data_IF_137972823911
#
_entry.id   IF_137972823911
#
_cell.length_a   1.000
_cell.length_b   1.000
_cell.length_c   1.000
_cell.angle_alpha   90.00
_cell.angle_beta   90.00
_cell.angle_gamma   90.00
#
_symmetry.space_group_name_H-M   'P 1'
#
loop_
_entity.id
_entity.type
_entity.pdbx_description
1 polymer ?
#
# COMPACT_ATOMS: atom_id res chain seq x y z
N UNK A 1 -37.46 11.95 -12.97
CA UNK A 1 -37.91 10.95 -14.32
C UNK A 1 -37.66 9.43 -14.04
N UNK A 2 -38.47 8.72 -14.39
CA UNK A 2 -38.88 7.56 -14.23
C UNK A 2 -38.25 6.10 -13.82
N UNK A 3 -38.72 5.63 -12.77
CA UNK A 3 -38.37 4.58 -12.33
C UNK A 3 -38.75 3.63 -13.35
N UNK A 4 -37.86 2.38 -13.40
CA UNK A 4 -38.94 1.31 -14.10
C UNK A 4 -37.87 0.08 -12.96
N UNK A 5 -38.96 -0.39 -12.16
CA UNK A 5 -39.20 -1.60 -11.70
C UNK A 5 -39.76 -2.68 -12.77
N UNK A 6 -38.62 -3.89 -12.40
CA UNK A 6 -39.37 -4.70 -13.20
C UNK A 6 -38.94 -6.05 -11.92
N UNK A 7 -39.93 -6.89 -11.70
CA UNK A 7 -39.97 -7.72 -10.78
C UNK A 7 -40.16 -9.21 -11.62
N UNK A 8 -39.86 -9.96 -11.53
CA UNK A 8 -39.89 -11.28 -12.08
C UNK A 8 -39.58 -12.48 -10.85
N UNK A 9 -41.10 -13.12 -10.11
CA UNK A 9 -41.36 -14.22 -9.70
C UNK A 9 -40.58 -15.54 -10.36
N UNK A 10 -40.31 -16.60 -9.90
CA UNK A 10 -40.58 -17.99 -11.00
C UNK A 10 -40.43 -19.05 -9.36
N UNK A 11 -41.25 -19.45 -9.04
CA UNK A 11 -41.28 -20.49 -8.07
C UNK A 11 -40.70 -22.15 -9.05
N UNK A 12 -40.39 -23.30 -8.41
CA UNK A 12 -40.85 -24.18 -8.35
C UNK A 12 -40.40 -25.60 -7.30
N UNK A 13 -41.37 -25.83 -6.61
CA UNK A 13 -40.91 -27.27 -5.66
C UNK A 13 -39.80 -28.25 -6.55
N UNK A 14 -39.48 -29.08 -5.87
CA UNK A 14 -39.10 -30.77 -6.35
C UNK A 14 -38.54 -31.58 -4.84
N UNK A 15 -39.85 -32.09 -4.36
CA UNK A 15 -39.23 -33.19 -2.98
C UNK A 15 -39.08 -34.62 -3.87
N UNK A 16 -37.88 -34.80 -3.31
CA UNK A 16 -38.05 -36.59 -3.31
C UNK A 16 -37.23 -37.05 -2.14
N UNK A 17 -38.23 -38.22 -1.08
CA UNK A 17 -37.69 -38.66 -0.52
C UNK A 17 -36.96 -39.84 -0.77
N UNK A 18 -36.21 -40.42 -0.30
CA UNK A 18 -36.09 -42.34 -0.49
C UNK A 18 -34.91 -42.48 0.60
N UNK A 19 -35.53 -43.19 1.86
CA UNK A 19 -35.17 -44.07 3.05
C UNK A 19 -34.76 -45.35 2.49
N UNK A 20 -33.63 -45.85 3.30
CA UNK A 20 -33.66 -47.10 3.38
C UNK A 20 -32.11 -48.24 4.09
N UNK A 21 -31.64 -48.11 4.63
CA UNK A 21 -31.80 -49.28 5.48
C UNK A 21 -30.38 -49.98 5.79
N UNK A 22 -29.63 -49.96 6.74
CA UNK A 22 -29.28 -51.28 7.62
C UNK A 22 -27.99 -52.16 7.00
N UNK A 23 -27.03 -51.72 7.61
CA UNK A 23 -26.42 -53.35 8.68
C UNK A 23 -25.01 -53.80 8.28
N UNK A 24 -24.06 -53.94 9.71
CA UNK A 24 -23.23 -54.48 9.80
C UNK A 24 -21.76 -54.21 9.83
N UNK A 25 -21.12 -53.92 11.07
CA UNK A 25 -20.22 -54.45 11.48
C UNK A 25 -19.38 -54.92 10.94
N UNK A 26 -17.81 -54.09 10.48
CA UNK A 26 -16.51 -54.70 11.13
C UNK A 26 -15.37 -53.64 10.95
N UNK A 27 -15.05 -53.91 12.15
CA UNK A 27 -13.89 -53.27 12.31
C UNK A 27 -12.28 -54.31 12.59
N UNK A 28 -11.36 -54.09 12.22
CA UNK A 28 -10.29 -53.12 11.74
C UNK A 28 -9.36 -53.04 10.88
N UNK A 29 -8.96 -52.00 10.19
CA UNK A 29 -7.27 -52.30 9.96
C UNK A 29 -6.85 -50.69 9.62
N UNK A 30 -5.73 -50.76 10.39
CA UNK A 30 -5.14 -49.14 10.15
C UNK A 30 -4.32 -49.19 8.71
N UNK A 31 -4.66 -48.52 7.96
CA UNK A 31 -4.12 -47.77 6.80
C UNK A 31 -3.72 -46.38 7.06
N UNK A 32 -2.69 -46.29 7.61
CA UNK A 32 -2.34 -44.63 7.01
C UNK A 32 -2.54 -44.05 5.67
N UNK A 33 -3.67 -43.45 5.87
CA UNK A 33 -3.82 -42.72 4.54
C UNK A 33 -2.56 -40.98 4.46
N UNK A 34 -2.22 -41.05 3.47
CA UNK A 34 -1.44 -39.55 3.66
C UNK A 34 -2.60 -38.27 3.83
N UNK A 35 -2.27 -37.94 4.79
CA UNK A 35 -2.65 -36.70 5.18
C UNK A 35 -2.93 -35.65 3.59
N UNK A 36 -3.68 -35.25 3.05
CA UNK A 36 -3.83 -33.88 2.29
C UNK A 36 -3.23 -32.92 3.25
N UNK A 37 -2.25 -32.56 3.64
CA UNK A 37 -1.49 -31.19 3.88
C UNK A 37 -2.43 -30.19 2.57
N UNK A 38 -3.31 -29.43 3.13
CA UNK A 38 -4.08 -28.13 2.68
C UNK A 38 -2.95 -27.86 2.82
N UNK A 39 -1.94 -27.24 1.49
CA UNK A 39 -1.09 -26.14 1.05
C UNK A 39 -2.12 -24.96 1.31
N UNK A 40 -1.40 -24.12 2.92
CA UNK A 40 -1.91 -22.96 3.23
C UNK A 40 -1.16 -22.43 1.96
N UNK A 41 -2.14 -21.27 1.45
CA UNK A 41 -1.45 -20.46 0.81
C UNK A 41 -0.54 -20.00 1.25
N UNK A 42 1.11 -19.95 0.34
CA UNK A 42 1.80 -18.95 1.00
C UNK A 42 1.90 -18.29 1.62
N UNK A 43 2.40 -18.32 2.76
CA UNK A 43 2.21 -16.63 3.51
C UNK A 43 3.38 -15.77 2.48
N UNK A 44 2.65 -14.46 2.06
CA UNK A 44 3.03 -13.60 1.54
C UNK A 44 4.57 -13.63 2.08
N UNK A 45 6.01 -13.82 1.61
CA UNK A 45 7.14 -13.65 2.22
C UNK A 45 6.87 -12.74 2.82
N UNK A 46 7.35 -12.73 3.87
CA UNK A 46 6.73 -11.40 4.67
C UNK A 46 7.66 -10.03 4.58
N UNK A 47 7.40 -9.32 3.32
CA UNK A 47 7.59 -8.12 3.37
C UNK A 47 9.42 -7.54 3.21
N UNK A 48 10.52 -8.25 3.33
CA UNK A 48 11.79 -7.60 4.00
C UNK A 48 11.77 -6.16 3.77
N UNK A 49 11.45 -4.72 5.00
CA UNK A 49 11.76 -3.75 4.69
C UNK A 49 13.58 -3.68 4.89
N UNK A 50 13.81 -2.83 4.57
CA UNK A 50 15.06 -2.09 3.88
C UNK A 50 15.43 -0.88 4.07
N UNK A 51 16.63 -0.70 4.53
CA UNK A 51 17.37 0.93 4.56
C UNK A 51 17.88 0.97 5.73
N UNK A 52 18.52 2.27 6.40
CA UNK A 52 18.92 2.78 7.31
C UNK A 52 18.06 3.59 8.45
N UNK A 53 17.13 4.05 7.59
CA UNK A 53 16.29 4.77 8.75
C UNK A 53 14.94 3.83 8.90
N UNK A 54 14.66 2.80 8.39
CA UNK A 54 14.03 1.68 8.91
C UNK A 54 14.14 1.23 10.66
N UNK A 55 15.29 1.87 11.07
CA UNK A 55 15.70 1.64 12.77
C UNK A 55 14.91 2.63 13.33
N UNK A 56 14.81 3.93 12.87
CA UNK A 56 13.69 4.91 13.32
C UNK A 56 12.29 4.78 13.43
N UNK A 57 11.34 3.54 12.59
CA UNK A 57 10.13 3.09 13.07
C UNK A 57 10.12 2.43 13.96
N UNK A 58 8.85 2.70 14.81
CA UNK A 58 8.54 2.58 16.06
C UNK A 58 8.40 0.56 16.13
N UNK A 59 9.01 0.00 17.33
CA UNK A 59 9.11 -1.50 17.33
C UNK A 59 7.61 -1.80 17.59
N UNK A 60 6.73 -1.25 18.11
CA UNK A 60 5.34 -1.35 18.47
C UNK A 60 4.32 -0.66 18.46
N UNK A 61 3.01 -0.68 18.25
CA UNK A 61 1.94 0.09 18.04
C UNK A 61 1.53 0.28 16.59
N UNK A 62 0.48 1.68 16.76
CA UNK A 62 -0.12 1.90 15.08
C UNK A 62 1.30 2.20 14.26
N UNK A 63 2.06 3.02 14.25
CA UNK A 63 3.26 3.28 13.37
C UNK A 63 4.32 2.01 13.56
N UNK A 64 3.58 1.18 13.95
CA UNK A 64 5.02 -0.01 13.63
C UNK A 64 4.81 -0.62 12.25
N UNK A 65 5.58 -1.24 11.82
CA UNK A 65 5.55 -2.08 10.45
C UNK A 65 4.19 -3.25 10.73
N UNK A 66 3.97 -3.64 11.79
CA UNK A 66 2.67 -4.52 11.97
C UNK A 66 1.58 -4.10 12.20
N UNK A 67 1.56 -2.44 12.61
CA UNK A 67 0.96 -1.76 12.38
C UNK A 67 0.22 -0.79 11.34
N UNK A 68 1.31 -0.32 10.99
CA UNK A 68 0.81 -0.17 9.63
C UNK A 68 0.70 -0.70 8.28
N UNK A 69 1.15 -2.24 8.23
CA UNK A 69 0.37 -3.10 8.01
C UNK A 69 -1.50 -3.61 7.59
N UNK A 70 -1.86 -3.08 8.53
CA UNK A 70 -3.26 -3.41 9.21
C UNK A 70 -4.47 -2.02 8.47
N UNK A 71 -3.63 -1.12 7.90
CA UNK A 71 -4.15 0.30 8.10
C UNK A 71 -4.23 1.12 6.83
N UNK A 72 -5.13 1.80 6.08
CA UNK A 72 -4.60 2.34 5.20
C UNK A 72 -3.76 3.70 5.09
N UNK A 73 -3.00 3.84 3.88
CA UNK A 73 -1.61 4.05 4.32
C UNK A 73 -1.77 5.81 4.57
N UNK A 74 -2.50 6.65 4.68
CA UNK A 74 -2.72 7.61 5.26
C UNK A 74 -3.02 7.54 6.96
N UNK A 75 -3.98 6.95 7.18
CA UNK A 75 -4.13 6.38 8.73
C UNK A 75 -2.50 5.83 9.07
N UNK A 76 -2.06 4.97 8.59
CA UNK A 76 -0.21 4.62 8.91
C UNK A 76 0.32 5.39 8.83
N UNK A 77 0.52 6.38 7.89
CA UNK A 77 1.64 7.59 7.88
C UNK A 77 1.35 8.59 9.36
N UNK A 78 -0.11 8.50 9.46
CA UNK A 78 -0.26 9.28 10.83
C UNK A 78 0.01 9.00 12.14
N UNK A 79 0.29 7.46 11.94
CA UNK A 79 0.67 6.89 13.40
C UNK A 79 2.65 6.93 13.35
N UNK A 80 3.08 7.64 12.44
CA UNK A 80 4.49 7.56 12.16
C UNK A 80 5.12 9.03 12.08
N UNK A 81 6.01 9.22 13.19
CA UNK A 81 6.52 10.71 14.00
C UNK A 81 7.54 10.82 12.59
N UNK A 82 7.95 10.12 11.87
CA UNK A 82 8.85 10.49 10.65
C UNK A 82 7.93 10.85 9.85
N UNK A 83 7.09 10.82 9.58
CA UNK A 83 5.97 11.89 8.18
C UNK A 83 5.31 12.35 9.30
N UNK A 84 5.31 13.29 9.68
CA UNK A 84 4.40 13.97 10.48
C UNK A 84 4.32 14.95 9.35
N UNK A 85 5.29 15.63 8.56
CA UNK A 85 4.91 16.85 7.79
C UNK A 85 4.25 16.49 6.65
N UNK A 86 4.46 15.36 6.06
CA UNK A 86 3.67 14.91 4.88
C UNK A 86 2.40 14.71 4.94
N UNK A 87 1.87 14.26 6.49
CA UNK A 87 0.91 14.15 7.01
C UNK A 87 0.12 15.21 7.36
N UNK A 88 0.81 16.02 7.87
CA UNK A 88 -0.01 17.62 7.44
C UNK A 88 -0.16 18.30 6.31
N UNK A 89 0.49 18.05 4.98
CA UNK A 89 0.64 18.60 3.35
C UNK A 89 -0.63 17.31 2.84
N UNK A 90 -0.61 16.12 3.10
CA UNK A 90 -1.83 15.92 2.41
C UNK A 90 -3.54 16.27 3.24
N UNK A 91 -3.22 16.39 4.77
CA UNK A 91 -4.40 16.74 5.57
C UNK A 91 -4.60 18.40 4.70
N UNK A 92 -3.69 19.17 4.30
CA UNK A 92 -4.14 20.63 3.96
C UNK A 92 -4.41 20.89 2.50
N UNK A 93 -3.42 19.46 1.55
CA UNK A 93 -4.58 19.15 0.23
C UNK A 93 -5.85 18.44 0.56
N UNK A 94 -6.17 17.83 1.76
CA UNK A 94 -7.61 17.46 1.18
C UNK A 94 -7.22 15.72 0.82
N UNK A 95 -6.21 15.68 1.14
CA UNK A 95 -6.22 13.54 0.14
C UNK A 95 -6.52 12.46 1.02
N UNK A 96 -6.65 13.38 2.01
CA UNK A 96 -6.55 11.72 3.17
C UNK A 96 -7.36 10.67 2.83
N UNK A 97 -8.98 11.33 2.44
CA UNK A 97 -9.77 10.17 2.10
C UNK A 97 -9.46 9.41 0.91
N UNK A 98 -8.56 10.44 -0.37
CA UNK A 98 -7.91 9.35 -1.72
C UNK A 98 -7.46 8.33 -1.62
N UNK A 99 -6.54 9.21 -0.53
CA UNK A 99 -5.07 7.89 -0.78
C UNK A 99 -5.37 6.83 0.38
N UNK A 100 -6.46 6.71 1.51
CA UNK A 100 -6.82 5.58 2.03
C UNK A 100 -8.04 4.73 1.45
N UNK A 101 -8.63 5.20 0.34
CA UNK A 101 -9.40 4.47 -0.64
C UNK A 101 -8.83 4.07 -2.01
N UNK A 102 -7.25 4.86 -2.36
CA UNK A 102 -7.32 4.20 -2.97
C UNK A 102 -6.43 2.47 -3.12
N UNK A 103 -6.20 1.61 -4.31
CA UNK A 103 -6.14 0.17 -4.00
C UNK A 103 -4.78 0.13 -4.81
N UNK A 104 -3.78 -0.95 -4.14
CA UNK A 104 -2.97 -1.44 -4.88
C UNK A 104 -1.79 0.23 -5.21
N UNK A 105 -1.38 0.80 -4.55
CA UNK A 105 -1.04 1.89 -4.79
C UNK A 105 1.00 1.80 -3.98
N UNK A 106 1.77 2.68 -5.25
CA UNK A 106 2.97 3.08 -3.95
C UNK A 106 3.01 4.06 -3.79
N UNK A 107 3.19 4.61 -2.68
CA UNK A 107 3.66 5.66 -2.18
C UNK A 107 5.00 5.93 -1.63
N UNK A 108 5.83 7.01 -2.27
CA UNK A 108 7.18 7.63 -2.09
C UNK A 108 7.19 8.29 -1.12
N UNK A 109 7.03 8.69 0.14
CA UNK A 109 7.08 8.98 0.90
C UNK A 109 8.27 10.00 2.20
N UNK A 110 8.18 11.34 1.48
CA UNK A 110 8.96 12.08 2.01
C UNK A 110 9.40 12.33 3.44
N UNK A 111 10.14 11.90 4.38
CA UNK A 111 10.38 12.39 5.85
C UNK A 111 10.85 13.56 5.86
N UNK A 112 10.52 13.96 7.65
CA UNK A 112 10.68 15.50 7.73
C UNK A 112 11.83 15.90 7.03
N UNK A 113 12.97 15.14 7.49
CA UNK A 113 14.09 15.45 6.96
C UNK A 113 14.05 15.55 5.48
N UNK A 114 13.52 15.08 4.57
CA UNK A 114 13.34 15.72 3.28
C UNK A 114 12.90 16.76 2.98
N UNK A 115 11.53 17.34 4.07
CA UNK A 115 10.98 18.91 3.86
C UNK A 115 11.45 20.24 4.66
N UNK A 116 12.95 19.42 5.32
CA UNK A 116 13.68 20.29 5.64
C UNK A 116 14.63 20.58 5.26
N UNK A 117 14.99 20.06 3.96
CA UNK A 117 15.73 20.54 2.80
C UNK A 117 14.92 21.60 1.87
N UNK A 118 13.71 22.24 1.58
CA UNK A 118 13.39 22.96 1.37
C UNK A 118 13.12 24.27 1.93
N UNK A 119 13.81 25.37 1.28
CA UNK A 119 13.84 26.38 1.80
C UNK A 119 11.89 26.62 2.61
N UNK A 120 12.30 27.42 3.90
CA UNK A 120 10.94 27.75 4.54
C UNK A 120 9.96 28.53 3.29
N UNK A 121 10.65 29.77 2.87
CA UNK A 121 9.65 30.21 1.91
C UNK A 121 9.14 29.76 0.90
N UNK A 122 9.77 28.92 0.24
CA UNK A 122 9.15 27.83 -0.64
C UNK A 122 7.71 26.57 -0.15
N UNK A 123 8.59 26.49 0.80
CA UNK A 123 7.38 25.25 1.56
C UNK A 123 6.39 26.07 2.14
N UNK A 124 6.47 26.97 2.77
CA UNK A 124 5.11 27.90 3.16
C UNK A 124 4.23 28.23 1.75
N UNK A 125 5.07 28.75 0.20
CA UNK A 125 3.87 28.74 -0.75
C UNK A 125 3.42 27.76 -1.12
N UNK A 126 4.02 26.32 -1.06
CA UNK A 126 3.72 25.15 -1.97
C UNK A 126 2.76 24.61 -0.30
N UNK A 127 2.92 25.11 0.36
CA UNK A 127 1.57 24.45 1.69
C UNK A 127 0.38 25.87 1.52
N UNK A 128 0.37 26.55 1.13
CA UNK A 128 -0.71 27.57 0.66
C UNK A 128 -1.30 27.30 -0.88
N UNK A 129 -0.52 26.70 -1.37
CA UNK A 129 -0.79 26.92 -2.72
C UNK A 129 -1.94 25.41 -3.16
N UNK A 130 -3.24 24.74 -2.68
CA UNK A 130 -3.69 23.82 -2.72
C UNK A 130 -3.28 22.98 -3.91
N UNK A 131 -3.58 24.12 -4.90
CA UNK A 131 -3.21 22.87 -6.79
C UNK A 131 -1.80 22.50 -6.68
N UNK A 132 -0.95 23.43 -6.37
CA UNK A 132 0.45 22.74 -6.41
C UNK A 132 0.93 21.84 -5.52
N UNK A 133 0.23 21.74 -4.00
CA UNK A 133 -0.08 21.10 -3.12
C UNK A 133 -0.28 19.79 -3.50
N UNK A 134 -1.43 19.45 -4.11
CA UNK A 134 -1.91 18.47 -4.56
C UNK A 134 -0.97 17.48 -5.83
N UNK A 135 -0.93 18.57 -6.74
CA UNK A 135 0.23 18.24 -7.81
C UNK A 135 1.42 17.32 -6.99
N UNK A 136 1.89 17.71 -6.53
CA UNK A 136 3.42 17.39 -5.65
C UNK A 136 2.78 16.26 -5.37
N UNK A 137 1.63 16.21 -3.88
CA UNK A 137 1.67 15.04 -3.64
C UNK A 137 1.35 13.71 -4.53
N UNK A 138 0.32 13.64 -5.75
CA UNK A 138 0.23 13.03 -6.48
C UNK A 138 1.09 12.41 -7.42
N UNK A 139 1.83 13.80 -7.41
CA UNK A 139 3.73 12.83 -8.28
C UNK A 139 4.22 12.01 -7.55
N UNK A 140 4.03 11.79 -5.77
CA UNK A 140 4.44 11.23 -5.14
C UNK A 140 3.97 9.55 -4.57
N UNK A 141 2.68 9.43 -5.97
CA UNK A 141 2.04 8.60 -5.57
C UNK A 141 1.85 7.86 -7.14
N UNK A 142 2.51 6.12 -6.94
CA UNK A 142 2.21 5.44 -7.96
C UNK A 142 0.83 4.69 -8.30
N UNK A 143 -0.13 4.65 -9.44
CA UNK A 143 -1.10 3.89 -9.26
C UNK A 143 -0.98 2.53 -9.71
N UNK A 144 0.39 1.60 -8.91
CA UNK A 144 0.41 -0.12 -8.72
C UNK A 144 1.22 -0.22 -7.92
N UNK A 145 1.12 -1.11 -7.61
CA UNK A 145 2.16 -1.44 -6.53
C UNK A 145 3.38 -1.70 -6.78
N UNK A 146 4.76 -1.06 -6.26
CA UNK A 146 5.81 -1.92 -6.99
C UNK A 146 7.01 -2.73 -6.18
N UNK A 147 7.70 -3.79 -6.26
CA UNK A 147 8.21 -4.31 -5.39
C UNK A 147 9.89 -3.52 -5.61
N UNK A 148 10.40 -3.95 -4.54
CA UNK A 148 11.87 -3.30 -4.64
C UNK A 148 13.21 -3.57 -5.76
N UNK A 149 12.45 -4.83 -6.57
CA UNK A 149 13.05 -5.32 -7.95
C UNK A 149 12.85 -4.75 -8.74
N UNK A 150 11.37 -4.14 -8.64
CA UNK A 150 10.96 -3.21 -9.76
C UNK A 150 11.98 -1.95 -9.61
N UNK A 151 12.02 -1.40 -8.43
CA UNK A 151 12.51 0.11 -8.08
C UNK A 151 14.26 -0.29 -8.56
N UNK A 152 14.78 -1.68 -8.63
CA UNK A 152 16.21 -1.81 -8.56
C UNK A 152 16.91 -1.38 -10.09
N UNK A 153 15.78 -1.90 -10.98
CA UNK A 153 16.27 -2.13 -12.56
C UNK A 153 15.15 -1.89 -13.32
N UNK A 154 13.83 -1.00 -12.95
CA UNK A 154 12.86 -1.26 -13.73
C UNK A 154 12.21 -0.03 -14.77
N UNK A 155 11.43 -0.04 -15.37
CA UNK A 155 11.08 1.25 -15.97
C UNK A 155 10.83 2.29 -15.62
N UNK A 156 10.23 3.43 -16.35
CA UNK A 156 10.10 4.42 -15.77
C UNK A 156 8.64 4.28 -14.73
N UNK A 157 8.46 5.18 -14.05
CA UNK A 157 7.22 4.79 -13.05
C UNK A 157 6.55 5.57 -13.37
N UNK A 158 5.10 5.46 -13.55
CA UNK A 158 3.86 6.36 -13.85
C UNK A 158 3.53 6.83 -12.38
N UNK A 159 3.19 8.09 -12.45
CA UNK A 159 2.70 8.97 -10.90
C UNK A 159 0.93 9.16 -11.70
N UNK A 160 0.78 9.36 -10.12
CA UNK A 160 -1.04 10.14 -10.34
C UNK A 160 -1.02 11.37 -11.05
N UNK A 161 -0.11 12.07 -10.70
CA UNK A 161 0.26 13.73 -11.25
C UNK A 161 0.26 13.54 -12.68
N UNK A 162 0.64 12.46 -13.63
CA UNK A 162 0.93 11.67 -14.95
C UNK A 162 2.37 12.02 -15.40
N UNK A 163 3.23 12.36 -14.57
CA UNK A 163 4.45 12.43 -15.40
C UNK A 163 5.18 11.08 -14.47
N UNK A 164 6.45 10.59 -15.12
CA UNK A 164 7.18 9.59 -14.58
C UNK A 164 8.24 9.91 -13.47
N UNK A 165 8.61 8.79 -12.86
CA UNK A 165 9.92 8.68 -12.06
C UNK A 165 10.64 7.65 -12.34
N UNK A 166 11.84 8.17 -12.63
CA UNK A 166 12.95 7.08 -12.50
C UNK A 166 13.28 6.06 -11.40
N UNK A 167 12.89 5.07 -11.08
CA UNK A 167 13.66 4.08 -10.23
C UNK A 167 15.17 3.87 -10.66
N UNK A 168 15.85 3.78 -9.83
CA UNK A 168 17.65 3.05 -10.33
C UNK A 168 18.11 2.14 -8.85
N UNK A 169 19.16 1.56 -9.09
CA UNK A 169 19.76 1.44 -7.89
C UNK A 169 21.50 1.40 -7.75
N UNK A 170 21.73 2.63 -7.08
CA UNK A 170 23.22 2.90 -7.27
C UNK A 170 24.08 3.05 -5.61
N UNK A 171 25.06 1.89 -5.62
CA UNK A 171 25.79 1.04 -4.52
C UNK A 171 25.37 0.84 -3.69
N UNK A 172 24.19 -0.29 -4.14
CA UNK A 172 23.37 -0.84 -2.87
C UNK A 172 22.16 0.30 -2.59
N UNK A 173 21.68 1.11 -2.73
CA UNK A 173 20.39 2.23 -2.23
C UNK A 173 20.03 2.38 -3.48
N UNK A 174 18.76 2.42 -3.18
CA UNK A 174 17.58 2.56 -4.10
C UNK A 174 17.46 4.00 -4.15
N UNK A 175 17.42 4.31 -5.08
CA UNK A 175 16.93 5.88 -5.68
C UNK A 175 15.44 5.88 -6.06
N UNK A 176 14.73 6.85 -6.52
CA UNK A 176 13.99 7.73 -7.50
C UNK A 176 13.71 8.84 -7.84
N UNK A 177 13.99 9.14 -9.12
CA UNK A 177 14.98 9.94 -9.64
C UNK A 177 16.60 10.85 -8.74
N UNK A 178 16.65 11.83 -7.84
CA UNK A 178 17.57 11.89 -7.04
C UNK A 178 17.20 11.80 -5.42
N UNK A 179 15.98 11.28 -5.72
CA UNK A 179 15.66 10.64 -3.76
C UNK A 179 15.98 9.55 -3.91
N UNK A 180 16.62 9.28 -2.15
CA UNK A 180 17.09 7.89 -1.59
C UNK A 180 16.04 7.48 -0.81
N UNK A 181 16.40 6.29 -0.74
CA UNK A 181 14.79 5.58 -0.07
C UNK A 181 15.89 4.96 1.00
N UNK A 182 15.53 5.57 2.45
CA UNK A 182 15.82 5.72 3.40
C UNK A 182 15.01 4.68 4.49
N UNK A 183 13.79 4.65 3.98
CA UNK A 183 13.28 2.89 4.34
C UNK A 183 12.57 2.92 3.45
N UNK A 184 12.43 1.30 2.70
CA UNK A 184 11.42 0.86 2.08
C UNK A 184 10.62 -0.14 2.32
N UNK A 185 9.52 -0.81 1.25
CA UNK A 185 9.33 -1.68 1.05
C UNK A 185 8.21 -1.86 2.55
N UNK A 186 7.41 -1.10 3.12
CA UNK A 186 6.55 -0.65 4.02
C UNK A 186 5.07 -1.05 3.36
N UNK A 187 4.52 -2.35 4.21
CA UNK A 187 3.39 -2.35 3.58
C UNK A 187 2.44 -2.07 4.78
N UNK A 188 1.46 -1.74 3.97
CA UNK A 188 0.28 -0.86 4.54
C UNK A 188 -1.48 -1.91 3.85
N UNK A 189 -2.02 -1.65 4.33
CA UNK A 189 -3.55 -2.38 4.04
C UNK A 189 -3.71 -1.78 2.51
N UNK A 190 -3.47 -1.24 1.75
CA UNK A 190 -3.69 -0.70 0.48
C UNK A 190 -2.46 -0.45 -0.40
N UNK A 191 -1.55 0.08 0.04
CA UNK A 191 -0.21 0.30 -0.39
C UNK A 191 1.00 0.29 -0.08
N UNK A 192 1.80 0.12 -1.08
CA UNK A 192 3.28 -0.34 -0.38
C UNK A 192 4.13 1.44 -0.55
N UNK A 193 5.08 1.41 0.66
CA UNK A 193 5.53 3.14 1.31
C UNK A 193 7.15 2.81 0.89
N UNK A 194 7.43 3.72 0.84
CA UNK A 194 8.72 4.11 0.36
C UNK A 194 9.49 5.68 1.08
N UNK A 195 9.93 5.34 1.94
CA UNK A 195 10.55 6.31 2.64
C UNK A 195 11.78 7.35 1.66
N UNK A 196 11.71 8.25 1.49
CA UNK A 196 12.72 8.98 0.54
C UNK A 196 13.19 10.43 1.54
N UNK A 197 14.70 10.47 1.03
CA UNK A 197 14.90 11.84 1.94
C UNK A 197 15.11 12.93 0.97
N UNK A 198 14.38 13.05 0.09
CA UNK A 198 13.98 13.94 -0.93
C UNK A 198 12.74 14.71 -1.25
N UNK A 199 11.98 15.57 -1.03
CA UNK A 199 10.57 15.93 -1.92
C UNK A 199 11.16 15.80 -3.22
N UNK A 200 10.36 14.63 -4.85
CA UNK A 200 10.30 14.71 -5.91
C UNK A 200 9.13 15.84 -6.14
N UNK A 201 10.25 16.78 -7.22
CA UNK A 201 9.36 18.20 -7.91
C UNK A 201 8.71 17.12 -9.03
N UNK A 202 7.58 17.66 -9.72
CA UNK A 202 7.26 17.27 -10.89
C UNK A 202 7.59 18.22 -11.73
N UNK A 203 8.42 17.83 -12.73
CA UNK A 203 8.39 18.68 -14.05
C UNK A 203 7.77 20.02 -14.09
N UNK A 204 8.16 21.19 -14.18
CA UNK A 204 7.69 22.47 -14.37
C UNK A 204 7.08 21.73 -15.81
N UNK A 205 5.56 22.21 -15.88
CA UNK A 205 4.80 22.23 -17.07
C UNK A 205 5.26 23.62 -18.02
#
# INVERSE_FOLDING_TARGET
>A
MKYRLLAVSGLAAGLALSAAACSSSSSPSAASGPGSSASAPPAAAAAVNFGPACSAVPKSGAGSFSGMATAPVATAASANPALSTLVAAVKAAGLVDTLNSASNITVFAPDNAAFAKIPPATLKKVLADKAELTKILTYHVAGARYTPDHLASGPAIKTLEGATVMPSMMGGTYEVNNAHVVCGNVQTANATVYIIDTVLMPPSS
#
